data_IF_693148227884
#
_entry.id   IF_693148227884
#
_cell.length_a   1.000
_cell.length_b   1.000
_cell.length_c   1.000
_cell.angle_alpha   90.00
_cell.angle_beta   90.00
_cell.angle_gamma   90.00
#
_symmetry.space_group_name_H-M   'P 1'
#
loop_
_entity.id
_entity.type
_entity.pdbx_description
1 polymer ?
#
# COMPACT_ATOMS: atom_id res chain seq x y z
N UNK A 1 -28.23 -42.24 -34.08
CA UNK A 1 -28.95 -42.13 -35.64
C UNK A 1 -29.46 -40.53 -35.92
N UNK A 2 -29.01 -39.95 -36.75
CA UNK A 2 -29.53 -39.10 -37.66
C UNK A 2 -30.27 -37.62 -37.26
N UNK A 3 -29.58 -36.40 -37.02
CA UNK A 3 -30.39 -35.22 -37.81
C UNK A 3 -31.15 -35.01 -38.45
N UNK A 4 -31.55 -33.52 -38.21
CA UNK A 4 -31.75 -33.04 -39.68
C UNK A 4 -31.85 -31.24 -38.83
N UNK A 5 -31.29 -30.53 -40.06
CA UNK A 5 -31.06 -29.11 -40.28
C UNK A 5 -32.47 -28.79 -40.94
N UNK A 6 -32.92 -27.39 -40.99
CA UNK A 6 -33.38 -26.46 -41.95
C UNK A 6 -32.91 -25.26 -41.95
N UNK A 7 -32.64 -24.51 -43.40
CA UNK A 7 -31.71 -23.56 -43.07
C UNK A 7 -33.02 -22.70 -44.04
N UNK A 8 -33.16 -21.25 -43.83
CA UNK A 8 -33.09 -20.27 -44.94
C UNK A 8 -32.79 -19.50 -44.54
N UNK A 9 -32.22 -18.14 -45.31
CA UNK A 9 -30.99 -17.70 -46.13
C UNK A 9 -31.89 -16.74 -47.03
N UNK A 10 -31.25 -16.04 -47.04
CA UNK A 10 -30.87 -14.70 -47.96
C UNK A 10 -29.67 -13.96 -48.17
N UNK A 11 -29.21 -13.65 -49.32
CA UNK A 11 -28.37 -12.82 -50.03
C UNK A 11 -28.53 -13.40 -51.28
N UNK A 12 -28.15 -12.00 -52.37
CA UNK A 12 -27.31 -11.33 -52.48
C UNK A 12 -26.68 -10.42 -53.42
N UNK A 13 -26.66 -9.23 -53.12
CA UNK A 13 -25.02 -8.83 -54.79
C UNK A 13 -23.91 -7.92 -54.01
N UNK A 14 -22.94 -7.87 -54.03
CA UNK A 14 -21.82 -8.08 -54.86
C UNK A 14 -21.95 -6.82 -56.23
N UNK A 15 -21.25 -6.01 -56.56
CA UNK A 15 -19.72 -5.77 -56.21
C UNK A 15 -19.53 -4.10 -56.98
N UNK A 16 -18.06 -4.06 -57.56
CA UNK A 16 -17.18 -3.37 -56.51
C UNK A 16 -16.60 -1.90 -57.67
N UNK A 17 -15.57 -1.30 -57.12
CA UNK A 17 -14.45 -0.62 -57.92
C UNK A 17 -13.58 0.35 -56.96
N UNK A 18 -12.16 0.28 -56.78
CA UNK A 18 -11.26 1.23 -56.56
C UNK A 18 -10.74 2.49 -57.48
N UNK A 19 -9.41 3.04 -57.25
CA UNK A 19 -8.71 3.86 -56.43
C UNK A 19 -8.47 5.44 -56.68
N UNK A 20 -7.72 6.13 -56.11
CA UNK A 20 -7.32 6.89 -56.34
C UNK A 20 -7.53 8.56 -56.30
N UNK A 21 -6.59 9.25 -55.41
CA UNK A 21 -6.51 10.52 -55.37
C UNK A 21 -6.79 11.74 -54.33
N UNK A 22 -6.38 12.80 -54.50
CA UNK A 22 -5.97 13.61 -53.13
C UNK A 22 -6.63 14.95 -53.08
N UNK A 23 -6.55 15.63 -52.06
CA UNK A 23 -6.68 17.16 -52.13
C UNK A 23 -5.35 17.89 -50.81
N UNK A 24 -5.09 19.14 -51.60
CA UNK A 24 -3.65 19.89 -51.28
C UNK A 24 -4.11 20.94 -50.02
N UNK A 25 -3.12 21.18 -49.66
CA UNK A 25 -3.36 22.05 -48.21
C UNK A 25 -2.01 22.66 -48.58
N UNK A 26 -1.60 24.18 -49.51
CA UNK A 26 -0.40 24.38 -49.20
C UNK A 26 0.36 25.01 -48.09
N UNK A 27 1.50 25.39 -47.97
CA UNK A 27 2.35 26.13 -47.35
C UNK A 27 2.21 27.31 -46.76
N UNK A 28 1.95 28.15 -45.63
CA UNK A 28 2.40 29.15 -45.46
C UNK A 28 3.40 29.67 -43.97
N UNK A 29 4.84 29.48 -44.06
CA UNK A 29 5.47 29.97 -42.81
C UNK A 29 5.08 31.46 -42.48
N UNK A 30 4.65 31.46 -41.32
CA UNK A 30 5.38 33.12 -40.51
C UNK A 30 5.79 33.22 -39.08
N UNK A 31 7.03 33.52 -39.31
CA UNK A 31 7.71 33.60 -37.66
C UNK A 31 6.76 34.98 -37.37
N UNK A 32 6.63 34.79 -36.11
CA UNK A 32 6.44 35.65 -35.23
C UNK A 32 6.77 35.46 -33.55
N UNK A 33 7.48 36.66 -33.07
CA UNK A 33 8.17 36.29 -31.86
C UNK A 33 7.66 35.96 -30.37
N UNK A 34 8.40 35.27 -29.43
CA UNK A 34 7.87 35.31 -27.83
C UNK A 34 7.67 36.89 -27.45
N UNK A 35 6.85 36.88 -26.46
CA UNK A 35 6.28 38.10 -25.53
C UNK A 35 6.30 37.43 -24.17
N UNK A 36 7.25 37.45 -22.87
CA UNK A 36 6.84 37.04 -21.74
C UNK A 36 5.92 38.25 -21.20
N UNK A 37 4.80 37.73 -20.41
CA UNK A 37 4.20 38.63 -19.96
C UNK A 37 4.55 38.82 -18.35
N UNK A 38 5.05 39.38 -17.41
CA UNK A 38 5.02 39.65 -15.81
C UNK A 38 3.92 40.29 -15.48
N UNK A 39 3.65 38.82 -14.01
CA UNK A 39 2.21 39.66 -13.15
C UNK A 39 2.79 40.71 -12.53
N UNK A 40 1.71 41.62 -12.40
CA UNK A 40 1.76 42.84 -11.35
C UNK A 40 1.65 42.82 -10.21
N UNK A 41 2.53 42.15 -9.29
CA UNK A 41 2.43 42.20 -8.00
C UNK A 41 4.24 42.58 -7.29
N UNK A 42 4.67 43.01 -9.07
CA UNK A 42 5.96 43.10 -8.13
C UNK A 42 6.44 44.96 -7.81
N UNK A 43 5.67 45.63 -7.28
CA UNK A 43 5.52 46.72 -7.15
C UNK A 43 5.38 47.33 -5.25
N UNK A 44 6.10 46.81 -4.65
CA UNK A 44 6.10 47.68 -3.34
C UNK A 44 7.54 48.15 -2.70
N UNK A 45 7.19 49.59 -1.99
CA UNK A 45 8.57 49.69 -1.72
C UNK A 45 9.03 49.67 -0.33
N UNK A 46 10.60 49.49 -0.70
CA UNK A 46 10.80 49.28 1.21
C UNK A 46 10.87 50.47 1.73
N UNK A 47 10.64 49.79 2.88
CA UNK A 47 11.17 50.68 3.93
C UNK A 47 11.80 49.89 4.82
N UNK A 48 13.43 50.27 5.03
CA UNK A 48 14.37 49.28 5.66
C UNK A 48 14.14 49.14 7.34
N UNK A 49 14.58 48.23 7.97
CA UNK A 49 15.32 48.13 8.80
C UNK A 49 16.23 46.33 9.21
N UNK A 50 17.65 46.83 9.81
CA UNK A 50 18.53 46.26 10.02
C UNK A 50 18.37 44.44 9.84
N UNK A 51 18.68 43.67 9.16
CA UNK A 51 18.61 42.33 8.64
C UNK A 51 19.98 41.67 8.33
N UNK A 52 20.73 40.97 9.61
CA UNK A 52 21.50 39.73 9.61
C UNK A 52 21.44 38.82 10.74
N UNK A 53 19.88 39.10 11.23
CA UNK A 53 19.83 37.59 12.18
C UNK A 53 18.44 37.12 11.96
N UNK A 54 18.29 37.95 10.62
CA UNK A 54 16.56 37.40 10.27
C UNK A 54 16.69 36.51 9.12
N UNK A 55 18.08 36.47 8.11
CA UNK A 55 18.07 35.99 6.72
C UNK A 55 17.91 34.32 6.79
N UNK A 56 18.59 33.98 7.66
CA UNK A 56 19.29 32.20 8.24
C UNK A 56 17.60 31.78 8.48
N UNK A 57 16.82 32.13 9.43
CA UNK A 57 15.39 31.59 9.42
C UNK A 57 14.42 32.01 8.54
N UNK A 58 14.55 33.16 7.53
CA UNK A 58 13.89 33.20 6.90
C UNK A 58 14.40 32.01 5.10
N UNK A 59 15.60 31.99 5.15
CA UNK A 59 15.68 31.05 4.10
C UNK A 59 15.88 29.45 4.90
N UNK A 60 15.62 28.94 5.74
CA UNK A 60 15.73 27.79 6.52
C UNK A 60 13.59 27.23 6.22
N UNK A 61 12.94 28.53 6.62
CA UNK A 61 11.40 28.49 6.42
C UNK A 61 11.06 28.48 5.24
N UNK A 62 11.73 29.08 4.06
CA UNK A 62 11.63 29.03 2.90
C UNK A 62 12.31 28.01 2.00
N UNK A 63 13.51 27.17 2.78
CA UNK A 63 13.64 26.26 2.28
C UNK A 63 12.32 25.26 2.82
N UNK A 64 12.16 24.98 4.06
CA UNK A 64 11.14 24.17 4.10
C UNK A 64 9.69 24.10 3.77
N UNK A 65 9.17 25.45 3.33
CA UNK A 65 8.24 25.86 2.51
C UNK A 65 8.33 25.48 1.28
N UNK A 66 9.57 25.51 0.61
CA UNK A 66 9.70 24.72 -0.65
C UNK A 66 10.13 23.39 -1.01
N UNK A 67 10.45 22.82 0.33
CA UNK A 67 10.26 21.41 0.36
C UNK A 67 9.02 21.01 0.49
N UNK A 68 8.43 21.26 1.69
CA UNK A 68 6.88 21.13 2.03
C UNK A 68 6.12 21.24 0.37
N UNK A 69 6.01 22.11 -0.45
CA UNK A 69 5.18 22.33 -1.66
C UNK A 69 5.85 21.12 -2.36
N UNK A 70 7.26 20.96 -2.97
CA UNK A 70 7.67 19.71 -3.49
C UNK A 70 6.55 18.56 -2.74
N UNK A 71 6.65 18.37 -1.57
CA UNK A 71 6.20 17.12 -0.78
C UNK A 71 4.52 17.45 -1.10
N UNK A 72 3.71 18.69 -1.02
CA UNK A 72 2.67 18.86 -1.75
C UNK A 72 2.34 18.46 -2.77
N UNK A 73 3.34 18.68 -3.80
CA UNK A 73 2.86 18.57 -5.28
C UNK A 73 3.25 16.63 -5.94
N UNK A 74 4.26 16.41 -4.61
CA UNK A 74 4.25 14.69 -4.73
C UNK A 74 3.04 14.32 -4.13
N UNK A 75 2.35 14.70 -3.64
CA UNK A 75 1.40 14.38 -2.11
C UNK A 75 -0.45 14.44 -3.38
N UNK A 76 0.11 15.40 -4.57
CA UNK A 76 -1.18 15.51 -5.47
C UNK A 76 -1.04 14.19 -6.40
N UNK A 77 0.36 13.80 -6.73
CA UNK A 77 0.48 12.71 -7.50
C UNK A 77 0.09 11.55 -6.97
N UNK A 78 -0.07 11.43 -5.54
CA UNK A 78 -0.93 10.11 -4.86
C UNK A 78 -2.59 10.51 -5.21
N UNK A 79 -2.94 11.38 -5.18
CA UNK A 79 -4.55 12.21 -5.40
C UNK A 79 -5.35 11.17 -6.54
N UNK A 80 -4.44 11.10 -7.94
CA UNK A 80 -4.34 10.13 -9.02
C UNK A 80 -4.74 8.81 -8.75
N UNK A 81 -3.81 8.37 -7.54
CA UNK A 81 -4.58 6.96 -7.16
C UNK A 81 -5.52 6.30 -6.90
N UNK A 82 -6.42 6.89 -6.33
CA UNK A 82 -7.50 7.02 -5.54
C UNK A 82 -8.75 6.20 -6.48
N UNK A 83 -8.51 5.98 -7.80
CA UNK A 83 -9.58 5.17 -8.11
C UNK A 83 -9.13 3.60 -8.95
N UNK A 84 -8.24 2.89 -7.97
CA UNK A 84 -7.84 1.83 -8.12
C UNK A 84 -8.58 0.79 -7.44
N UNK A 85 -8.66 1.11 -5.96
CA UNK A 85 -8.83 -0.76 -5.34
C UNK A 85 -9.62 -0.99 -4.36
N UNK A 86 -11.43 -0.45 -4.78
CA UNK A 86 -12.44 -0.55 -3.83
C UNK A 86 -13.06 0.43 -2.61
N UNK A 87 -12.38 0.98 -2.03
CA UNK A 87 -12.68 2.62 -1.68
C UNK A 87 -12.76 3.07 -2.99
N UNK A 88 -13.71 3.44 -2.97
CA UNK A 88 -13.87 4.99 -4.59
C UNK A 88 -13.56 5.81 -4.27
N UNK A 89 -13.79 6.56 -2.89
CA UNK A 89 -13.24 8.04 -2.26
C UNK A 89 -13.60 7.55 -0.89
N UNK A 90 -12.67 8.72 -0.12
CA UNK A 90 -12.87 8.68 1.56
C UNK A 90 -14.31 8.82 1.90
N UNK A 91 -15.28 9.59 1.05
CA UNK A 91 -16.95 9.58 1.25
C UNK A 91 -17.21 8.24 1.54
N UNK A 92 -16.83 6.92 1.22
CA UNK A 92 -17.38 5.57 1.52
C UNK A 92 -17.23 5.57 2.58
N UNK A 93 -16.21 6.11 3.11
CA UNK A 93 -15.86 5.50 4.82
C UNK A 93 -16.89 6.13 5.80
N UNK A 94 -17.89 7.12 6.01
CA UNK A 94 -18.76 7.88 7.02
C UNK A 94 -17.98 8.94 6.92
N UNK A 95 -18.78 10.50 7.26
CA UNK A 95 -18.00 11.63 8.49
C UNK A 95 -17.67 11.78 8.99
N UNK A 96 -17.68 10.46 9.72
CA UNK A 96 -17.06 11.03 11.45
C UNK A 96 -15.70 10.10 11.13
N UNK A 97 -15.60 9.29 10.61
CA UNK A 97 -14.07 7.87 10.76
C UNK A 97 -13.11 9.33 9.38
N UNK A 98 -13.82 10.48 8.51
CA UNK A 98 -13.19 11.14 7.44
C UNK A 98 -12.61 11.96 8.22
N UNK A 99 -13.44 12.47 9.58
CA UNK A 99 -12.64 13.48 10.78
C UNK A 99 -11.95 13.18 11.02
N UNK A 100 -12.00 11.87 12.09
CA UNK A 100 -10.49 11.28 12.40
C UNK A 100 -9.53 10.82 11.73
N UNK A 101 -9.82 10.79 10.56
CA UNK A 101 -8.76 10.63 9.80
C UNK A 101 -7.51 11.96 9.44
N UNK A 102 -8.49 13.05 9.78
CA UNK A 102 -7.68 14.12 9.34
C UNK A 102 -7.36 14.49 10.76
N UNK A 103 -7.69 14.42 11.71
CA UNK A 103 -7.32 14.75 12.76
C UNK A 103 -5.45 13.70 13.25
N UNK A 104 -5.99 12.53 13.08
CA UNK A 104 -4.97 11.67 13.30
C UNK A 104 -3.46 11.87 12.63
N UNK A 105 -3.95 12.39 11.11
CA UNK A 105 -3.12 13.13 9.96
C UNK A 105 -2.20 14.51 10.29
N UNK A 106 -2.98 15.36 11.32
CA UNK A 106 -2.55 16.57 11.88
C UNK A 106 -1.44 16.20 13.04
N UNK A 107 -2.13 15.10 13.49
CA UNK A 107 -1.46 15.10 14.91
C UNK A 107 -0.42 14.18 14.44
N UNK A 108 -0.01 13.73 13.59
CA UNK A 108 0.75 13.07 13.12
C UNK A 108 2.54 13.45 12.39
N UNK A 109 2.00 15.17 12.11
CA UNK A 109 3.01 16.05 11.97
C UNK A 109 4.06 16.13 13.14
N UNK A 110 3.08 16.10 14.22
CA UNK A 110 3.76 15.98 15.57
C UNK A 110 4.36 15.05 16.48
N UNK A 111 3.62 13.79 16.06
CA UNK A 111 4.10 12.63 16.69
C UNK A 111 3.61 11.63 15.41
N UNK A 112 4.74 11.05 14.72
CA UNK A 112 4.11 10.38 13.68
C UNK A 112 4.22 8.87 13.59
N UNK A 113 3.00 8.40 12.85
CA UNK A 113 2.10 7.08 13.23
C UNK A 113 2.87 6.02 12.73
N UNK A 114 3.19 4.73 13.73
CA UNK A 114 3.85 3.85 13.34
C UNK A 114 2.72 2.29 13.69
N UNK A 115 2.91 1.73 12.60
CA UNK A 115 1.66 0.79 12.25
C UNK A 115 2.10 -0.76 11.57
N UNK A 116 2.43 -1.61 12.48
CA UNK A 116 2.65 -3.33 11.42
C UNK A 116 1.52 -4.09 11.58
N UNK A 117 1.48 -5.22 10.19
CA UNK A 117 0.91 -5.91 9.90
C UNK A 117 1.19 -7.30 9.73
N UNK A 118 0.72 -8.09 10.65
CA UNK A 118 1.07 -9.45 11.02
C UNK A 118 -0.09 -9.99 10.30
N UNK A 119 -0.31 -11.14 10.30
CA UNK A 119 -1.14 -12.56 9.60
C UNK A 119 -0.94 -13.27 8.72
N UNK A 120 -1.12 -14.53 8.38
CA UNK A 120 -1.10 -15.67 7.50
C UNK A 120 -0.33 -15.16 6.08
N UNK A 121 -0.29 -15.99 5.33
CA UNK A 121 -0.72 -15.81 3.35
C UNK A 121 -1.15 -16.02 3.00
N UNK A 122 -1.94 -15.01 2.43
CA UNK A 122 -3.14 -14.68 1.92
C UNK A 122 -4.36 -14.08 2.29
N UNK A 123 -4.35 -13.98 3.75
CA UNK A 123 -5.08 -12.87 4.61
C UNK A 123 -5.18 -11.30 3.49
N UNK A 124 -4.62 -11.00 2.91
CA UNK A 124 -4.41 -9.59 2.62
C UNK A 124 -3.36 -8.03 3.46
N UNK A 125 -2.86 -8.80 3.75
CA UNK A 125 -2.13 -7.58 4.55
C UNK A 125 -1.38 -6.81 3.54
N UNK A 126 -0.69 -6.93 2.92
CA UNK A 126 -0.42 -5.67 1.82
C UNK A 126 -1.48 -4.82 1.03
N UNK A 127 -2.57 -5.48 1.02
CA UNK A 127 -3.81 -5.09 0.41
C UNK A 127 -4.84 -4.28 1.63
N UNK A 128 -4.26 -4.39 2.60
CA UNK A 128 -5.24 -3.26 3.75
C UNK A 128 -3.62 -2.42 4.31
N UNK A 129 -2.94 -2.92 4.34
CA UNK A 129 -1.43 -2.46 4.78
C UNK A 129 -1.46 -0.53 3.65
N UNK A 130 -1.43 -1.02 2.36
CA UNK A 130 -1.20 0.15 1.52
C UNK A 130 -2.46 0.88 1.15
N UNK A 131 -4.00 0.28 2.01
CA UNK A 131 -5.14 1.20 1.90
C UNK A 131 -5.00 2.06 3.15
N UNK A 132 -4.45 1.40 4.11
CA UNK A 132 -4.63 2.57 5.10
C UNK A 132 -3.53 3.06 5.46
N UNK A 133 -2.19 2.91 4.60
CA UNK A 133 -1.18 4.33 4.51
C UNK A 133 -1.69 4.87 3.26
N UNK A 134 -2.56 4.53 2.37
CA UNK A 134 -2.60 5.90 1.88
C UNK A 134 -3.67 6.77 2.64
N UNK A 135 -4.77 6.35 3.39
CA UNK A 135 -5.79 6.98 4.61
C UNK A 135 -5.08 7.37 5.19
N UNK A 136 -3.94 7.66 5.80
CA UNK A 136 -3.22 8.15 6.82
C UNK A 136 -2.19 8.43 6.20
N UNK A 137 -2.27 8.49 4.78
CA UNK A 137 -0.59 9.95 4.60
C UNK A 137 0.64 9.09 5.16
N UNK A 138 0.71 7.52 5.26
CA UNK A 138 2.02 6.90 5.53
C UNK A 138 3.05 6.44 4.39
N UNK A 139 3.63 6.37 4.81
CA UNK A 139 4.68 5.40 3.80
C UNK A 139 4.14 4.02 4.02
N UNK A 140 3.49 2.85 2.70
CA UNK A 140 3.17 1.55 2.66
C UNK A 140 5.07 0.92 2.63
N UNK A 141 5.43 0.50 3.69
CA UNK A 141 7.05 -0.16 3.86
C UNK A 141 6.78 -1.55 3.62
N UNK A 142 6.28 -2.92 2.59
CA UNK A 142 6.41 -3.71 2.41
C UNK A 142 8.56 -4.40 2.55
N UNK A 143 8.41 -5.15 3.56
CA UNK A 143 10.42 -5.71 3.86
C UNK A 143 10.52 -6.54 2.63
N UNK A 144 9.26 -7.45 2.02
CA UNK A 144 10.29 -7.87 0.78
C UNK A 144 10.41 -6.94 -0.40
N UNK A 145 10.19 -5.88 -0.52
CA UNK A 145 10.13 -4.72 -1.62
C UNK A 145 11.58 -4.05 -1.05
N UNK A 146 11.92 -4.23 0.60
CA UNK A 146 12.58 -3.52 0.53
C UNK A 146 13.99 -4.06 0.65
N UNK A 147 14.26 -4.93 0.57
CA UNK A 147 14.75 -6.73 0.75
C UNK A 147 15.25 -6.38 -0.66
N UNK A 148 14.31 -6.69 -1.82
CA UNK A 148 14.00 -6.78 -3.16
C UNK A 148 14.84 -5.58 -3.71
N UNK A 149 14.82 -4.28 -3.54
CA UNK A 149 15.29 -3.19 -4.10
C UNK A 149 16.82 -2.88 -3.41
N UNK A 150 17.14 -3.11 -2.35
CA UNK A 150 18.42 -2.54 -1.58
C UNK A 150 19.65 -4.11 -2.09
N UNK A 151 19.45 -4.96 -2.49
CA UNK A 151 19.81 -6.22 -2.57
C UNK A 151 20.11 -5.65 -4.10
N UNK A 152 19.56 -5.11 -5.40
CA UNK A 152 19.73 -4.67 -6.34
C UNK A 152 20.71 -3.23 -7.00
N UNK A 153 20.72 -2.79 -5.62
CA UNK A 153 21.55 -1.74 -5.38
C UNK A 153 22.78 -2.21 -5.99
N UNK A 154 23.84 -0.50 -6.87
CA UNK A 154 25.19 -1.54 -6.95
C UNK A 154 26.29 -1.44 -5.87
N UNK A 155 26.16 -0.96 -4.60
CA UNK A 155 26.56 -0.88 -3.33
C UNK A 155 26.33 -2.20 -2.57
N UNK A 156 25.26 -3.09 -2.63
CA UNK A 156 25.26 -4.33 -1.97
C UNK A 156 26.33 -4.88 -1.86
N UNK A 157 26.00 -5.54 -0.70
CA UNK A 157 27.21 -7.04 -0.73
C UNK A 157 26.76 -8.10 -1.65
N UNK A 158 27.60 -8.42 -2.78
CA UNK A 158 27.01 -9.45 -3.98
C UNK A 158 26.92 -10.82 -3.23
N UNK A 159 27.37 -11.17 -2.45
CA UNK A 159 26.70 -12.56 -1.72
C UNK A 159 25.52 -12.32 -1.08
N UNK A 160 25.07 -11.53 -0.72
CA UNK A 160 23.18 -11.39 -0.34
C UNK A 160 22.94 -11.74 -1.23
N UNK A 161 23.33 -10.74 -2.96
CA UNK A 161 22.34 -11.04 -3.66
C UNK A 161 22.15 -12.55 -3.79
N UNK A 162 23.49 -13.27 -4.43
CA UNK A 162 23.89 -14.53 -4.41
C UNK A 162 22.78 -15.21 -3.64
N UNK A 163 22.53 -14.83 -2.20
CA UNK A 163 21.95 -16.19 -1.25
C UNK A 163 20.14 -15.77 -1.78
N UNK A 164 19.82 -14.04 -1.98
CA UNK A 164 18.56 -14.52 -2.76
C UNK A 164 18.40 -14.95 -4.13
N UNK A 165 19.28 -14.85 -5.01
CA UNK A 165 19.52 -15.74 -6.37
C UNK A 165 18.70 -17.24 -5.86
N UNK A 166 19.80 -17.67 -5.57
CA UNK A 166 19.74 -19.42 -4.71
C UNK A 166 18.42 -19.38 -3.94
N UNK A 167 17.98 -18.49 -3.55
CA UNK A 167 15.88 -18.71 -2.66
C UNK A 167 17.01 -18.89 -1.05
N UNK A 168 18.03 -18.44 -1.30
CA UNK A 168 18.02 -18.92 0.50
C UNK A 168 17.67 -17.48 1.07
N UNK A 169 17.59 -17.34 2.72
CA UNK A 169 16.71 -16.53 3.40
C UNK A 169 18.11 -15.62 4.19
N UNK A 170 18.01 -13.87 3.70
CA UNK A 170 18.53 -12.84 4.21
C UNK A 170 18.96 -13.49 5.87
N UNK A 171 19.56 -12.82 6.08
CA UNK A 171 19.87 -13.24 8.15
C UNK A 171 19.19 -11.74 8.73
N UNK A 172 18.91 -11.84 9.91
CA UNK A 172 17.58 -11.22 10.61
C UNK A 172 17.99 -10.10 10.67
N UNK A 173 19.31 -9.60 10.97
CA UNK A 173 20.20 -8.53 11.37
C UNK A 173 20.40 -7.65 9.89
N UNK A 174 20.44 -8.06 9.15
CA UNK A 174 20.47 -7.56 7.64
C UNK A 174 19.20 -7.15 6.85
N UNK A 175 17.98 -7.87 7.07
CA UNK A 175 16.83 -7.56 6.92
C UNK A 175 16.13 -6.76 7.43
N UNK A 176 16.44 -6.65 9.43
CA UNK A 176 16.38 -5.29 9.81
C UNK A 176 16.84 -4.32 10.21
N UNK A 177 18.03 -3.58 9.51
CA UNK A 177 18.68 -3.08 9.17
C UNK A 177 18.27 -2.09 7.94
N UNK A 178 17.93 -3.45 6.66
CA UNK A 178 17.66 -2.59 5.69
C UNK A 178 16.12 -1.81 5.83
N UNK A 179 15.26 -2.71 6.59
CA UNK A 179 14.46 -1.96 7.20
C UNK A 179 14.07 -0.88 8.10
N UNK A 180 14.62 -0.73 8.82
CA UNK A 180 14.96 0.40 9.73
C UNK A 180 15.80 1.69 8.64
N UNK A 181 16.74 1.51 7.56
CA UNK A 181 16.83 2.16 6.98
C UNK A 181 16.19 3.14 6.10
N UNK A 182 14.71 2.28 5.29
CA UNK A 182 13.89 2.45 4.83
C UNK A 182 13.27 3.77 5.57
N UNK A 183 12.97 3.16 7.17
CA UNK A 183 12.18 4.15 8.22
C UNK A 183 13.07 5.26 8.23
N UNK A 184 14.23 5.21 8.01
CA UNK A 184 15.02 6.89 8.20
C UNK A 184 15.10 7.39 7.24
N UNK A 185 14.97 7.08 5.74
CA UNK A 185 14.63 7.41 4.56
C UNK A 185 13.49 8.06 4.48
N UNK A 186 12.32 7.38 5.36
CA UNK A 186 11.14 8.43 4.64
C UNK A 186 10.94 9.41 6.08
N UNK A 187 11.45 8.93 7.27
CA UNK A 187 11.51 10.22 8.20
C UNK A 187 12.21 11.33 7.76
N UNK A 188 13.54 11.31 6.93
CA UNK A 188 14.41 12.36 6.06
C UNK A 188 12.85 13.27 4.95
N UNK A 189 12.52 12.28 4.63
CA UNK A 189 11.41 12.76 3.54
C UNK A 189 10.45 13.71 4.18
N UNK A 190 10.30 13.72 5.46
CA UNK A 190 8.75 14.40 6.13
C UNK A 190 7.62 13.61 5.88
N UNK A 191 7.42 11.92 5.71
CA UNK A 191 6.66 11.37 5.95
C UNK A 191 5.99 11.23 7.54
N UNK A 192 4.91 11.19 7.51
CA UNK A 192 3.42 11.30 8.75
C UNK A 192 3.97 9.69 9.84
N UNK A 193 4.65 9.04 9.19
CA UNK A 193 4.95 7.84 9.64
C UNK A 193 4.81 6.36 8.65
N UNK A 194 4.48 5.42 9.09
CA UNK A 194 4.47 3.70 8.33
C UNK A 194 3.53 3.18 8.57
N UNK A 195 3.14 2.23 7.59
CA UNK A 195 2.58 0.72 7.97
C UNK A 195 3.44 -0.25 7.13
N UNK A 196 4.03 -0.86 8.25
CA UNK A 196 4.95 -2.33 8.07
C UNK A 196 4.12 -3.01 7.09
N UNK A 197 4.41 -4.29 6.08
CA UNK A 197 4.12 -4.98 5.93
C UNK A 197 5.38 -6.33 5.88
N UNK A 198 4.57 -7.57 6.30
CA UNK A 198 5.50 -8.71 6.32
C UNK A 198 7.27 -8.80 7.21
N UNK A 199 6.87 -7.60 8.17
CA UNK A 199 7.89 -7.64 9.03
C UNK A 199 7.38 -7.10 10.64
N UNK A 200 7.81 -7.80 11.55
CA UNK A 200 8.97 -8.88 11.69
C UNK A 200 8.75 -10.45 11.15
N UNK A 201 9.38 -11.40 10.76
CA UNK A 201 9.33 -12.53 10.84
C UNK A 201 9.79 -13.80 11.31
N UNK A 202 10.35 -13.09 12.49
CA UNK A 202 10.94 -13.86 13.52
C UNK A 202 11.04 -13.43 14.92
N UNK A 203 11.47 -13.69 16.50
CA UNK A 203 11.36 -12.64 17.37
C UNK A 203 12.35 -12.43 17.60
N UNK A 204 13.95 -12.58 16.79
CA UNK A 204 14.89 -11.42 17.18
C UNK A 204 14.81 -10.30 16.39
N UNK A 205 13.93 -10.25 14.81
CA UNK A 205 13.31 -9.22 14.17
C UNK A 205 12.16 -8.38 15.34
N UNK A 206 11.36 -9.09 15.49
CA UNK A 206 10.35 -8.69 16.71
C UNK A 206 11.15 -7.77 17.69
N UNK A 207 11.81 -8.41 18.09
CA UNK A 207 12.50 -8.27 19.62
C UNK A 207 13.76 -6.63 19.78
N UNK A 208 14.27 -6.45 18.01
CA UNK A 208 14.94 -5.72 17.78
C UNK A 208 14.63 -4.47 17.52
N UNK A 209 13.32 -4.92 16.69
CA UNK A 209 12.48 -3.37 16.29
C UNK A 209 11.78 -3.02 16.83
N UNK A 210 11.30 -3.41 18.43
CA UNK A 210 10.59 -2.65 19.39
C UNK A 210 11.24 -2.18 20.28
N UNK A 211 12.72 -2.61 19.94
CA UNK A 211 13.85 -0.87 20.43
C UNK A 211 13.81 -0.26 19.60
N UNK A 212 14.20 -0.33 18.49
CA UNK A 212 14.37 0.89 17.73
C UNK A 212 13.53 2.00 16.94
N UNK A 213 12.14 0.84 17.20
CA UNK A 213 11.33 2.17 16.61
C UNK A 213 10.26 1.59 17.68
N UNK A 214 9.33 2.79 17.94
CA UNK A 214 8.32 3.04 18.76
C UNK A 214 6.86 2.75 17.95
N UNK A 215 6.08 1.30 17.89
CA UNK A 215 5.41 1.48 17.00
C UNK A 215 3.54 1.42 18.10
N UNK A 216 2.85 2.29 17.75
CA UNK A 216 1.81 2.69 18.07
C UNK A 216 0.48 1.23 18.18
N UNK A 217 0.79 0.39 17.16
CA UNK A 217 -0.14 -0.69 16.99
C UNK A 217 0.59 -2.18 16.00
N UNK A 218 0.10 -2.92 16.40
CA UNK A 218 0.41 -4.45 16.05
C UNK A 218 -1.02 -5.11 15.21
N UNK A 219 -0.80 -5.12 14.42
CA UNK A 219 -2.86 -5.57 13.59
C UNK A 219 -2.37 -7.01 13.24
N UNK A 220 -2.68 -7.96 14.23
CA UNK A 220 -2.91 -9.29 13.68
C UNK A 220 -4.01 -9.36 13.13
N UNK A 221 -3.87 -9.47 11.54
CA UNK A 221 -5.45 -9.92 10.97
C UNK A 221 -5.28 -11.40 10.41
N UNK A 222 -6.28 -12.02 10.92
CA UNK A 222 -6.63 -13.36 10.63
C UNK A 222 -7.77 -13.65 10.08
N UNK A 223 -8.02 -14.70 9.48
CA UNK A 223 -9.40 -15.47 8.68
C UNK A 223 -9.32 -16.82 9.23
N UNK A 224 -10.39 -17.44 8.71
CA UNK A 224 -10.49 -19.17 8.53
C UNK A 224 -9.65 -19.64 7.67
N UNK A 225 -9.04 -20.56 8.33
CA UNK A 225 -7.86 -20.99 7.00
C UNK A 225 -8.59 -21.38 5.41
N UNK A 226 -10.02 -22.37 6.02
CA UNK A 226 -10.38 -22.49 4.84
C UNK A 226 -10.74 -20.93 3.52
N UNK A 227 -10.91 -20.37 4.10
CA UNK A 227 -11.26 -18.94 3.18
C UNK A 227 -9.59 -18.67 2.56
N UNK A 228 -8.94 -18.92 3.69
CA UNK A 228 -7.16 -18.63 3.45
C UNK A 228 -6.81 -19.56 1.69
N UNK A 229 -7.60 -20.89 2.21
CA UNK A 229 -7.32 -21.98 1.29
C UNK A 229 -7.60 -21.61 -0.13
N UNK A 230 -9.20 -21.54 -0.18
CA UNK A 230 -9.91 -20.59 -0.98
C UNK A 230 -8.89 -19.63 -2.12
N UNK A 231 -8.96 -18.28 -1.02
CA UNK A 231 -8.26 -16.95 -2.03
C UNK A 231 -6.76 -17.54 -2.22
N UNK A 232 -5.78 -18.08 -2.07
CA UNK A 232 -4.48 -18.46 -2.22
C UNK A 232 -4.87 -19.85 -3.88
N UNK A 233 -5.56 -20.69 -4.05
CA UNK A 233 -5.50 -21.31 -4.91
C UNK A 233 -6.85 -20.22 -5.83
N UNK A 234 -7.38 -19.37 -5.73
CA UNK A 234 -7.89 -18.23 -6.19
C UNK A 234 -7.52 -17.13 -6.88
N UNK A 235 -6.10 -16.89 -6.00
CA UNK A 235 -5.07 -15.84 -6.58
C UNK A 235 -4.52 -15.89 -8.29
N UNK A 236 -4.66 -15.19 -8.90
CA UNK A 236 -4.13 -14.87 -10.22
C UNK A 236 -3.60 -13.50 -10.31
N UNK A 237 -2.44 -13.45 -11.52
CA UNK A 237 -1.78 -12.47 -11.89
C UNK A 237 -1.78 -12.38 -13.33
N UNK A 238 -2.03 -11.16 -13.61
CA UNK A 238 -1.92 -11.01 -15.16
C UNK A 238 -0.40 -10.41 -15.57
N UNK A 239 0.11 -11.16 -16.74
CA UNK A 239 1.05 -10.91 -17.06
C UNK A 239 1.37 -9.94 -17.97
N UNK A 240 0.61 -9.62 -18.60
CA UNK A 240 0.52 -7.79 -19.38
C UNK A 240 0.39 -6.91 -18.22
N UNK A 241 -0.47 -6.33 -17.12
CA UNK A 241 -0.68 -5.20 -16.35
C UNK A 241 0.16 -5.48 -14.85
N UNK A 242 0.53 -6.75 -14.72
CA UNK A 242 1.18 -7.05 -13.25
C UNK A 242 0.06 -6.92 -12.21
N UNK A 243 -0.90 -6.70 -12.62
CA UNK A 243 -2.12 -6.75 -11.11
C UNK A 243 -2.54 -8.13 -10.63
N UNK A 244 -2.49 -8.16 -9.47
CA UNK A 244 -2.99 -9.27 -8.81
C UNK A 244 -4.69 -9.63 -8.93
N UNK A 245 -5.34 -10.52 -8.78
CA UNK A 245 -6.78 -10.37 -8.76
C UNK A 245 -6.93 -12.31 -8.10
N UNK A 246 -8.33 -11.73 -7.31
CA UNK A 246 -8.41 -13.40 -6.92
C UNK A 246 -10.02 -13.52 -7.42
N UNK A 247 -10.24 -14.89 -7.87
CA UNK A 247 -10.91 -15.23 -8.45
C UNK A 247 -11.88 -16.40 -7.71
N UNK A 248 -11.06 -16.13 -6.39
CA UNK A 248 -11.76 -17.62 -5.21
C UNK A 248 -12.98 -17.22 -4.88
N UNK A 249 -14.30 -17.41 -4.95
CA UNK A 249 -15.28 -17.11 -4.09
C UNK A 249 -15.37 -17.94 -2.58
N UNK A 250 -15.38 -17.10 -2.01
CA UNK A 250 -15.80 -17.36 -0.33
C UNK A 250 -16.68 -17.60 0.11
N UNK A 251 -17.47 -18.44 0.13
CA UNK A 251 -18.88 -18.58 0.87
C UNK A 251 -18.66 -19.55 1.93
N UNK A 252 -18.30 -19.08 3.52
CA UNK A 252 -18.40 -20.01 4.59
C UNK A 252 -19.36 -19.94 5.22
N UNK A 253 -20.48 -20.72 5.63
CA UNK A 253 -21.24 -20.15 6.73
C UNK A 253 -20.68 -20.04 8.65
N UNK A 254 -21.07 -19.64 8.84
CA UNK A 254 -21.17 -19.63 10.80
C UNK A 254 -20.83 -21.42 11.28
N UNK A 255 -19.89 -21.42 11.77
CA UNK A 255 -19.72 -22.98 12.18
C UNK A 255 -18.45 -23.11 13.46
N UNK A 256 -19.50 -24.21 14.44
CA UNK A 256 -18.27 -23.94 16.08
C UNK A 256 -18.28 -23.15 16.28
N UNK A 257 -19.05 -21.88 16.45
CA UNK A 257 -18.81 -20.60 17.02
C UNK A 257 -17.80 -19.62 16.61
N UNK A 258 -17.90 -20.32 15.26
CA UNK A 258 -16.66 -19.12 13.91
C UNK A 258 -17.93 -18.59 13.29
N UNK A 259 -17.68 -17.33 12.72
CA UNK A 259 -18.80 -16.22 12.25
C UNK A 259 -18.56 -17.18 10.39
N UNK A 260 -19.81 -16.63 9.88
CA UNK A 260 -19.37 -16.77 8.18
C UNK A 260 -18.83 -15.82 7.73
N UNK A 261 -18.20 -16.25 6.72
CA UNK A 261 -16.89 -14.98 6.04
C UNK A 261 -16.87 -15.85 4.39
N UNK A 262 -17.53 -14.48 3.79
CA UNK A 262 -17.99 -14.12 2.38
C UNK A 262 -17.18 -13.51 2.11
N UNK A 263 -16.55 -13.69 0.96
CA UNK A 263 -15.70 -12.78 0.33
C UNK A 263 -16.20 -12.59 -1.49
N UNK A 264 -16.45 -12.10 -2.12
CA UNK A 264 -16.63 -12.18 -3.64
C UNK A 264 -15.35 -12.23 -4.37
N UNK A 265 -15.74 -12.64 -5.93
CA UNK A 265 -14.35 -12.44 -6.34
C UNK A 265 -14.22 -11.43 -6.70
N UNK A 266 -13.20 -11.06 -7.23
CA UNK A 266 -12.58 -10.37 -7.93
C UNK A 266 -12.48 -10.50 -9.35
N UNK A 267 -13.36 -10.39 -10.64
CA UNK A 267 -13.62 -10.77 -11.64
C UNK A 267 -12.29 -10.03 -12.80
N UNK A 268 -11.21 -10.18 -13.13
CA UNK A 268 -10.80 -9.64 -13.69
C UNK A 268 -11.37 -8.57 -15.39
N UNK A 269 -10.81 -7.00 -15.70
CA UNK A 269 -11.57 -7.08 -16.68
C UNK A 269 -10.86 -7.86 -18.03
N UNK A 270 -11.77 -7.47 -18.89
CA UNK A 270 -11.91 -8.65 -20.53
C UNK A 270 -10.43 -8.50 -21.09
N UNK A 271 -9.67 -7.39 -20.94
CA UNK A 271 -8.32 -7.31 -21.33
C UNK A 271 -7.17 -8.11 -20.58
N UNK A 272 -7.92 -8.78 -19.29
CA UNK A 272 -6.49 -9.18 -18.74
C UNK A 272 -7.11 -10.63 -18.80
N UNK A 273 -8.10 -10.92 -18.92
CA UNK A 273 -8.90 -12.56 -18.98
C UNK A 273 -7.99 -13.53 -19.00
N UNK A 274 -7.38 -13.20 -20.46
CA UNK A 274 -6.73 -14.43 -21.57
C UNK A 274 -5.27 -14.54 -20.90
N UNK A 275 -4.90 -13.34 -20.01
CA UNK A 275 -3.72 -13.28 -19.67
C UNK A 275 -3.33 -13.71 -18.22
N UNK A 276 -4.21 -14.02 -17.56
CA UNK A 276 -4.13 -14.67 -16.12
C UNK A 276 -3.08 -15.74 -15.83
N UNK A 277 -1.92 -15.49 -14.88
CA UNK A 277 -1.35 -16.96 -14.77
C UNK A 277 -1.37 -17.27 -13.13
N UNK A 278 -1.39 -18.38 -13.14
CA UNK A 278 -1.36 -18.92 -11.76
C UNK A 278 0.28 -18.98 -11.33
N UNK A 279 0.93 -18.46 -9.66
CA UNK A 279 1.39 -18.94 -9.32
C UNK A 279 2.03 -20.36 -9.15
N UNK A 280 3.22 -20.90 -9.22
CA UNK A 280 3.36 -22.36 -9.61
C UNK A 280 3.24 -23.15 -8.27
N UNK A 281 3.80 -22.33 -7.27
CA UNK A 281 3.38 -22.85 -5.87
C UNK A 281 2.56 -23.01 -5.13
N UNK A 282 1.58 -22.42 -5.36
CA UNK A 282 0.29 -21.95 -5.22
C UNK A 282 -1.06 -23.74 -5.16
N UNK A 283 -0.42 -24.76 -4.84
CA UNK A 283 -0.71 -25.91 -4.39
C UNK A 283 -1.08 -26.54 -2.56
N UNK A 284 -2.20 -27.10 -3.01
CA UNK A 284 -2.76 -27.63 -1.49
C UNK A 284 -1.81 -27.73 -0.32
N UNK A 285 -0.91 -28.12 -1.02
CA UNK A 285 0.38 -28.77 0.15
C UNK A 285 1.16 -27.78 0.41
N UNK A 286 2.00 -27.03 -0.29
CA UNK A 286 2.32 -25.73 0.05
C UNK A 286 1.97 -25.08 0.71
N UNK A 287 0.65 -24.62 0.12
CA UNK A 287 -0.49 -23.38 1.21
C UNK A 287 -0.85 -24.28 3.06
N UNK A 288 -0.94 -25.28 2.69
CA UNK A 288 -0.70 -26.07 3.94
C UNK A 288 0.27 -26.30 4.73
N UNK A 289 1.73 -25.85 4.26
CA UNK A 289 3.27 -26.07 4.72
C UNK A 289 3.35 -24.82 5.01
N UNK A 290 2.80 -23.62 4.29
CA UNK A 290 3.24 -22.23 4.38
C UNK A 290 2.40 -21.77 5.82
N UNK A 291 1.06 -22.11 6.22
CA UNK A 291 0.15 -22.09 7.26
C UNK A 291 1.06 -22.63 8.44
N UNK A 292 1.11 -24.01 8.56
CA UNK A 292 2.07 -24.33 9.69
C UNK A 292 3.56 -23.43 10.05
N UNK A 293 4.25 -23.76 9.24
CA UNK A 293 5.36 -22.51 9.03
C UNK A 293 5.18 -21.29 9.99
N UNK A 294 4.14 -20.82 9.45
CA UNK A 294 3.45 -19.49 9.75
C UNK A 294 3.64 -19.48 11.28
N UNK A 295 2.42 -20.43 11.53
CA UNK A 295 2.00 -20.62 13.19
C UNK A 295 2.96 -21.08 13.97
N UNK A 296 4.05 -21.51 13.67
CA UNK A 296 5.28 -22.07 14.49
C UNK A 296 6.09 -21.00 14.46
N UNK A 297 5.97 -20.45 13.62
CA UNK A 297 7.60 -18.69 13.74
C UNK A 297 6.69 -17.52 14.10
N UNK A 298 5.42 -17.53 13.68
CA UNK A 298 4.54 -16.21 14.18
C UNK A 298 3.85 -16.24 15.77
N UNK A 299 3.88 -17.65 16.43
CA UNK A 299 3.20 -17.97 17.84
C UNK A 299 4.23 -17.08 18.55
N UNK A 300 5.55 -16.79 18.66
CA UNK A 300 6.53 -16.40 19.75
C UNK A 300 6.67 -14.72 19.26
N UNK A 301 6.16 -14.31 18.11
CA UNK A 301 6.05 -13.00 17.50
C UNK A 301 4.67 -12.38 18.43
N UNK A 302 3.67 -13.00 17.85
CA UNK A 302 2.58 -12.25 18.64
C UNK A 302 2.38 -12.52 20.33
N UNK A 303 2.61 -13.63 20.33
CA UNK A 303 3.05 -13.20 22.33
C UNK A 303 3.83 -12.09 22.55
N UNK A 304 5.12 -12.05 21.92
CA UNK A 304 5.74 -10.48 22.47
C UNK A 304 4.90 -9.54 22.19
N UNK A 305 4.28 -9.32 21.28
CA UNK A 305 4.10 -7.75 20.98
C UNK A 305 2.94 -7.85 22.25
N UNK A 306 1.66 -9.05 22.12
CA UNK A 306 0.62 -8.99 23.61
C UNK A 306 1.56 -8.99 24.70
N UNK A 307 2.68 -9.01 24.62
CA UNK A 307 3.08 -9.01 26.45
C UNK A 307 3.69 -7.20 26.82
N UNK A 308 4.17 -6.80 25.91
CA UNK A 308 3.95 -5.39 25.56
C UNK A 308 2.88 -4.21 25.22
N UNK A 309 1.87 -4.99 25.46
CA UNK A 309 0.90 -4.12 25.27
C UNK A 309 0.26 -3.71 23.73
N UNK A 310 1.06 -3.67 22.81
CA UNK A 310 0.85 -3.06 21.26
C UNK A 310 0.09 -4.13 20.32
N UNK A 311 -0.22 -5.87 20.66
CA UNK A 311 -1.21 -6.28 19.91
C UNK A 311 -2.45 -6.42 19.91
N UNK A 312 -3.19 -6.15 18.59
CA UNK A 312 -4.48 -6.06 18.20
C UNK A 312 -5.22 -7.02 17.62
N UNK A 313 -5.63 -8.21 17.73
CA UNK A 313 -6.22 -9.02 16.97
C UNK A 313 -7.39 -8.48 15.66
N UNK A 314 -7.39 -8.84 14.87
CA UNK A 314 -8.43 -8.26 13.77
C UNK A 314 -9.02 -9.64 12.71
N UNK A 315 -9.96 -9.87 13.12
CA UNK A 315 -10.83 -11.12 12.23
C UNK A 315 -11.64 -10.38 10.94
N UNK A 316 -11.09 -11.12 9.89
CA UNK A 316 -11.50 -10.91 8.30
C UNK A 316 -12.69 -11.30 8.06
N UNK A 317 -13.60 -11.12 8.15
CA UNK A 317 -15.15 -11.92 8.33
C UNK A 317 -15.41 -11.38 6.06
N UNK A 318 -15.45 -10.27 5.75
CA UNK A 318 -15.94 -9.91 4.53
C UNK A 318 -15.04 -9.65 4.22
N UNK A 319 -15.80 -8.89 2.76
CA UNK A 319 -15.09 -7.98 2.01
C UNK A 319 -13.97 -7.00 1.86
N UNK A 320 -13.50 -6.55 1.38
CA UNK A 320 -12.75 -5.35 1.37
C UNK A 320 -13.36 -3.72 1.65
N UNK A 321 -15.13 -3.90 0.72
CA UNK A 321 -15.83 -2.64 1.41
C UNK A 321 -16.12 -2.75 2.68
N UNK A 322 -16.51 -4.11 3.06
CA UNK A 322 -16.87 -4.18 4.90
C UNK A 322 -15.85 -4.31 5.97
N UNK A 323 -14.92 -4.94 5.34
CA UNK A 323 -13.83 -4.61 6.57
C UNK A 323 -12.71 -3.63 6.52
N UNK A 324 -12.63 -2.79 5.20
CA UNK A 324 -11.62 -1.53 5.29
C UNK A 324 -12.08 -0.56 6.50
N UNK A 325 -13.23 -0.09 6.80
CA UNK A 325 -13.92 0.58 7.54
C UNK A 325 -13.59 0.32 8.91
N UNK A 326 -14.12 -0.56 9.60
CA UNK A 326 -13.85 -1.36 10.43
C UNK A 326 -12.35 -1.48 11.08
N UNK A 327 -11.69 -1.61 9.99
CA UNK A 327 -10.20 -1.93 10.22
C UNK A 327 -9.38 -0.36 10.62
N UNK A 328 -9.83 0.70 9.89
CA UNK A 328 -9.59 2.23 9.41
C UNK A 328 -9.92 2.38 11.12
N UNK A 329 -11.08 2.23 11.34
CA UNK A 329 -11.75 2.99 12.81
C UNK A 329 -10.91 1.75 14.12
N UNK A 330 -10.83 0.80 13.73
CA UNK A 330 -9.73 0.03 14.57
C UNK A 330 -8.28 0.65 14.97
N UNK A 331 -7.75 0.92 14.02
CA UNK A 331 -6.02 1.51 13.26
C UNK A 331 -6.31 3.07 14.19
N UNK A 332 -7.72 4.04 14.10
CA UNK A 332 -7.36 5.20 14.47
C UNK A 332 -7.64 5.19 16.08
N UNK A 333 -8.54 4.34 16.73
CA UNK A 333 -8.42 3.81 18.30
C UNK A 333 -7.02 3.54 18.55
N UNK A 334 -6.48 2.27 18.13
CA UNK A 334 -4.88 1.96 18.27
C UNK A 334 -4.12 3.36 18.56
N UNK A 335 -4.25 4.23 17.70
CA UNK A 335 -3.27 4.88 17.11
C UNK A 335 -3.41 6.33 19.03
N UNK A 336 -4.38 6.58 19.08
CA UNK A 336 -5.09 7.42 19.85
C UNK A 336 -4.57 6.81 21.25
N UNK A 337 -5.08 5.52 21.71
CA UNK A 337 -4.67 4.83 22.66
C UNK A 337 -3.16 4.98 23.47
N UNK A 338 -2.49 4.18 22.21
CA UNK A 338 -1.11 4.52 22.33
C UNK A 338 -0.71 5.96 22.42
N UNK A 339 -0.95 7.05 22.50
CA UNK A 339 -0.76 8.49 22.40
C UNK A 339 -0.28 8.32 24.07
N UNK A 340 -2.08 8.57 24.28
CA UNK A 340 -1.97 8.55 25.83
C UNK A 340 -1.77 8.11 26.81
N UNK A 341 -0.86 6.57 26.58
CA UNK A 341 0.04 6.22 27.32
C UNK A 341 1.07 6.06 27.39
N UNK A 342 1.60 6.85 26.04
CA UNK A 342 3.36 7.95 26.13
C UNK A 342 3.33 8.92 27.10
N UNK A 343 1.90 9.61 26.76
CA UNK A 343 1.99 11.15 27.67
C UNK A 343 1.90 10.49 28.60
N UNK A 344 1.33 10.06 29.51
CA UNK A 344 1.13 9.44 30.91
C UNK A 344 2.27 8.98 31.68
N UNK A 345 3.20 8.11 30.60
CA UNK A 345 4.70 7.82 31.52
C UNK A 345 5.77 9.11 31.17
N UNK A 346 5.44 9.86 30.23
CA UNK A 346 6.32 11.48 30.37
C UNK A 346 5.95 12.16 31.54
N UNK A 347 4.85 11.86 31.59
CA UNK A 347 4.49 13.22 33.08
C UNK A 347 5.04 12.22 34.22
N UNK A 348 4.96 11.08 34.44
CA UNK A 348 5.55 10.30 35.59
C UNK A 348 7.11 10.19 35.80
N UNK A 349 7.71 10.61 34.94
CA UNK A 349 9.30 10.56 34.95
C UNK A 349 9.96 11.73 35.09
N UNK A 350 9.50 13.23 34.95
CA UNK A 350 9.11 14.64 35.49
C UNK A 350 8.91 14.72 36.79
#
# INVERSE_FOLDING_TARGET
MAFHRVWTRFSPSVSPVDPSTPANGRDARFVVSRREETPWWLNRPRVGASSEHCVGKLEEESFRRRMARRIWHARRRTMAAWTRFGVQRMEDLGCETVGKIREARQEAERDPIHLAFLGPPGVGKGTYASRIAALLDLEHISAGEVVRRRVKERDCDPTLRQDMENGQLLPDEVVSEFVVDRIRENRRRGMLGYVLDGFPRTLKQAKFFAVEENLHAVFHLHMREEALLIKLLGRRRCSHCGKEYNIGDVDLPAKDGRPSVRLLPLSPPGKCTEHLTRRIDDTPDTIRRRFSIYNETHRPILQFYKEIGVLHDFEIVAGIPETLPVLVDACLQAIDTGRHEREAYTDQTK
#
